data_IF_956414749285
#
_entry.id   IF_956414749285
#
_cell.length_a   1.000
_cell.length_b   1.000
_cell.length_c   1.000
_cell.angle_alpha   90.00
_cell.angle_beta   90.00
_cell.angle_gamma   90.00
#
_symmetry.space_group_name_H-M   'P 1'
#
loop_
_entity.id
_entity.type
_entity.pdbx_description
1 polymer ?
#
# COMPACT_ATOMS: atom_id res chain seq x y z
N UNK A 1 -26.38 -27.86 19.83
CA UNK A 1 -27.24 -27.27 18.99
C UNK A 1 -27.17 -25.93 18.19
N UNK A 2 -26.65 -25.71 16.82
CA UNK A 2 -25.80 -25.10 16.15
C UNK A 2 -27.05 -23.95 15.97
N UNK A 3 -27.81 -23.12 15.94
CA UNK A 3 -28.67 -22.17 15.36
C UNK A 3 -28.46 -22.40 13.57
N UNK A 4 -29.19 -22.84 13.11
CA UNK A 4 -29.26 -22.82 11.32
C UNK A 4 -29.16 -21.62 10.90
N UNK A 5 -28.40 -21.00 10.30
CA UNK A 5 -28.08 -19.46 9.61
C UNK A 5 -29.45 -19.59 8.74
N UNK A 6 -30.46 -18.72 9.13
CA UNK A 6 -31.45 -18.37 7.97
C UNK A 6 -30.93 -17.60 7.20
N UNK A 7 -31.19 -19.20 5.80
CA UNK A 7 -30.61 -18.36 4.33
C UNK A 7 -31.51 -17.11 3.98
N UNK A 8 -30.17 -15.78 3.68
CA UNK A 8 -30.64 -14.65 3.28
C UNK A 8 -31.16 -14.80 1.84
N UNK A 9 -32.52 -13.94 0.98
CA UNK A 9 -32.99 -13.83 -0.14
C UNK A 9 -31.71 -13.87 -1.01
N UNK A 10 -31.91 -13.85 -2.11
CA UNK A 10 -31.87 -13.54 -3.71
C UNK A 10 -32.14 -12.38 -3.87
N UNK A 11 -31.71 -11.50 -4.17
CA UNK A 11 -32.24 -10.13 -5.05
C UNK A 11 -32.03 -9.82 -6.36
N UNK A 12 -33.53 -9.71 -7.15
CA UNK A 12 -33.45 -9.75 -8.60
C UNK A 12 -33.14 -8.42 -9.11
N UNK A 13 -32.37 -8.21 -10.46
CA UNK A 13 -32.66 -6.65 -11.24
C UNK A 13 -31.81 -5.31 -10.13
N UNK A 14 -31.75 -5.75 -9.25
CA UNK A 14 -30.88 -4.87 -8.55
C UNK A 14 -29.52 -4.00 -9.59
N UNK A 15 -30.07 -2.55 -9.55
CA UNK A 15 -28.88 -1.63 -10.43
C UNK A 15 -27.93 -0.95 -9.49
N UNK A 16 -26.38 -1.24 -10.00
CA UNK A 16 -25.74 -0.76 -9.11
C UNK A 16 -25.60 1.38 -9.70
N UNK A 17 -25.81 1.90 -8.19
CA UNK A 17 -25.56 3.34 -8.58
C UNK A 17 -24.66 3.95 -8.51
N UNK A 18 -23.45 3.46 -7.85
CA UNK A 18 -21.85 4.08 -7.25
C UNK A 18 -20.95 2.85 -6.91
N UNK A 19 -19.86 3.64 -5.78
CA UNK A 19 -18.75 3.03 -5.47
C UNK A 19 -18.62 3.76 -4.21
N UNK A 20 -18.48 2.42 -2.81
CA UNK A 20 -18.30 3.08 -1.68
C UNK A 20 -16.58 2.97 -1.57
N UNK A 21 -16.21 3.14 -0.25
CA UNK A 21 -15.03 3.04 0.46
C UNK A 21 -14.64 1.45 0.37
N UNK A 22 -13.74 1.24 0.42
CA UNK A 22 -12.81 -0.27 0.28
C UNK A 22 -13.08 -0.88 -1.77
N UNK A 23 -13.74 -0.10 -2.47
CA UNK A 23 -13.74 -0.45 -3.53
C UNK A 23 -15.08 -1.45 -3.83
N UNK A 24 -16.13 -1.52 -2.85
CA UNK A 24 -16.93 -2.13 -3.14
C UNK A 24 -17.89 -1.11 -3.60
N UNK A 25 -18.94 -1.75 -4.80
CA UNK A 25 -19.91 -0.46 -5.67
C UNK A 25 -20.96 -1.02 -4.36
N UNK A 26 -21.88 0.11 -4.79
CA UNK A 26 -23.21 0.53 -3.45
C UNK A 26 -24.33 0.56 -4.79
N UNK A 27 -25.59 -0.35 -4.12
CA UNK A 27 -26.94 -0.68 -5.02
C UNK A 27 -28.19 -0.12 -3.63
N UNK A 28 -29.30 0.10 -3.79
CA UNK A 28 -30.26 0.48 -2.68
C UNK A 28 -31.49 -0.66 -3.20
N UNK A 29 -32.23 -1.35 -2.09
CA UNK A 29 -32.69 -2.28 -2.16
C UNK A 29 -33.39 -1.60 -0.82
N UNK A 30 -35.27 -1.72 -1.24
CA UNK A 30 -35.84 -1.18 0.00
C UNK A 30 -35.53 -0.09 0.68
N UNK A 31 -34.84 1.24 0.34
CA UNK A 31 -33.70 2.15 0.88
C UNK A 31 -32.82 1.69 1.79
N UNK A 32 -32.25 0.41 1.56
CA UNK A 32 -31.29 0.03 2.57
C UNK A 32 -30.24 -0.07 1.66
N UNK A 33 -29.23 0.36 1.87
CA UNK A 33 -27.54 0.43 0.91
C UNK A 33 -27.29 -0.99 1.45
N UNK A 34 -26.79 -1.59 0.22
CA UNK A 34 -26.15 -2.95 -0.39
C UNK A 34 -24.94 -2.69 -0.42
N UNK A 35 -23.57 -3.03 0.29
CA UNK A 35 -22.26 -3.35 -0.31
C UNK A 35 -22.13 -4.21 -1.19
N UNK A 36 -21.70 -4.31 -2.74
CA UNK A 36 -21.19 -5.23 -3.11
C UNK A 36 -19.70 -5.13 -3.85
N UNK A 37 -19.50 -6.30 -3.93
CA UNK A 37 -17.75 -6.46 -4.55
C UNK A 37 -17.96 -6.69 -5.84
N UNK A 38 -17.15 -5.75 -7.24
CA UNK A 38 -16.55 -5.95 -8.14
C UNK A 38 -17.87 -5.71 -9.26
N UNK A 39 -18.81 -4.81 -8.74
CA UNK A 39 -20.00 -3.96 -9.54
C UNK A 39 -19.15 -2.99 -9.83
N UNK A 40 -19.71 -2.33 -11.31
CA UNK A 40 -19.75 -1.14 -11.78
C UNK A 40 -20.75 -0.40 -12.07
N UNK A 41 -20.81 0.79 -11.35
CA UNK A 41 -22.09 1.33 -12.10
C UNK A 41 -22.72 1.61 -12.89
N UNK A 42 -23.72 1.47 -12.65
CA UNK A 42 -25.02 0.95 -13.90
C UNK A 42 -25.24 -0.38 -14.72
N UNK A 43 -24.38 -1.59 -13.81
CA UNK A 43 -24.96 -2.78 -13.72
C UNK A 43 -26.29 -3.12 -13.62
N UNK A 44 -26.66 -3.86 -13.99
CA UNK A 44 -27.93 -4.63 -13.68
C UNK A 44 -27.31 -6.12 -13.12
N UNK A 45 -27.94 -6.63 -11.50
CA UNK A 45 -27.03 -7.63 -11.77
C UNK A 45 -28.17 -8.03 -10.20
N UNK A 46 -28.36 -10.15 -10.15
CA UNK A 46 -28.59 -10.42 -9.31
C UNK A 46 -28.23 -10.77 -8.48
N UNK A 47 -28.28 -10.15 -6.78
CA UNK A 47 -27.46 -10.41 -5.51
C UNK A 47 -28.23 -11.61 -4.48
N UNK A 48 -27.35 -12.19 -4.20
CA UNK A 48 -27.12 -12.96 -2.75
C UNK A 48 -26.84 -12.17 -1.43
N UNK A 49 -27.56 -11.73 -0.69
CA UNK A 49 -27.26 -11.19 0.98
C UNK A 49 -26.50 -12.14 1.60
N UNK A 50 -25.15 -11.62 1.89
CA UNK A 50 -24.26 -12.04 3.08
C UNK A 50 -24.32 -12.03 4.30
N UNK A 51 -24.52 -10.71 4.18
CA UNK A 51 -25.13 -10.19 6.03
C UNK A 51 -26.28 -8.95 5.77
N UNK A 52 -26.88 -8.81 6.94
CA UNK A 52 -27.49 -7.97 6.91
C UNK A 52 -27.87 -7.12 8.60
N UNK A 53 -27.80 -6.29 8.33
CA UNK A 53 -27.66 -5.12 9.63
C UNK A 53 -29.18 -4.56 9.57
N UNK A 54 -29.13 -3.52 10.31
CA UNK A 54 -30.27 -2.65 10.46
C UNK A 54 -29.91 -1.39 9.85
N UNK A 55 -28.92 -0.93 9.49
CA UNK A 55 -28.65 0.32 8.17
C UNK A 55 -28.38 0.23 6.98
N UNK A 56 -27.81 -1.08 7.09
CA UNK A 56 -27.26 -2.03 5.63
C UNK A 56 -27.17 -3.21 5.28
N UNK A 57 -26.54 -3.50 4.02
CA UNK A 57 -26.14 -5.29 4.00
C UNK A 57 -24.95 -5.54 2.71
N UNK A 58 -24.83 -6.44 3.12
CA UNK A 58 -23.64 -7.24 2.16
C UNK A 58 -24.04 -7.96 1.08
N UNK A 59 -24.01 -8.09 0.08
CA UNK A 59 -24.23 -8.98 -1.02
C UNK A 59 -22.78 -9.32 -2.14
N UNK A 60 -23.44 -10.74 -2.42
CA UNK A 60 -22.64 -10.84 -3.87
C UNK A 60 -23.37 -10.88 -5.06
N UNK A 61 -22.40 -10.89 -5.80
CA UNK A 61 -23.66 -10.93 -7.41
C UNK A 61 -23.27 -12.71 -8.04
N UNK A 62 -24.92 -13.01 -7.98
CA UNK A 62 -24.80 -14.39 -8.51
C UNK A 62 -24.78 -14.58 -9.74
N UNK A 63 -25.55 -12.93 -10.47
CA UNK A 63 -25.79 -13.25 -11.83
C UNK A 63 -25.33 -11.83 -12.50
N UNK A 64 -25.24 -11.40 -13.57
CA UNK A 64 -24.94 -10.41 -14.59
C UNK A 64 -26.38 -10.32 -15.42
N UNK A 65 -27.29 -9.39 -15.29
CA UNK A 65 -28.11 -9.41 -15.92
C UNK A 65 -28.26 -9.05 -17.45
N UNK A 66 -27.53 -7.49 -17.01
CA UNK A 66 -26.85 -6.14 -17.92
C UNK A 66 -26.01 -5.32 -17.18
N UNK A 67 -24.79 -6.22 -17.95
CA UNK A 67 -23.58 -5.25 -17.86
C UNK A 67 -23.65 -3.58 -18.21
N UNK A 68 -22.74 -3.15 -17.12
CA UNK A 68 -22.61 -1.48 -17.79
C UNK A 68 -22.18 -1.52 -19.09
N UNK A 69 -22.32 0.04 -19.01
CA UNK A 69 -21.51 -0.07 -20.80
C UNK A 69 -19.90 0.82 -20.73
N UNK A 70 -19.87 0.72 -19.59
CA UNK A 70 -18.53 1.41 -18.79
C UNK A 70 -17.80 0.21 -18.49
N UNK A 71 -18.03 -0.88 -18.30
CA UNK A 71 -17.62 -1.73 -18.05
C UNK A 71 -15.89 -2.56 -19.43
N UNK A 72 -15.12 -2.62 -18.29
CA UNK A 72 -13.81 -2.93 -19.28
C UNK A 72 -13.94 -4.62 -19.07
N UNK A 73 -12.81 -5.12 -19.98
CA UNK A 73 -12.41 -6.68 -19.70
C UNK A 73 -10.97 -6.45 -18.83
N UNK A 74 -11.06 -6.93 -17.44
CA UNK A 74 -10.14 -6.80 -17.05
C UNK A 74 -8.70 -7.87 -17.40
N UNK A 75 -7.38 -7.64 -17.42
CA UNK A 75 -6.55 -7.89 -18.42
C UNK A 75 -5.85 -9.54 -17.62
N UNK A 76 -6.19 -9.40 -15.95
CA UNK A 76 -5.65 -10.27 -15.22
C UNK A 76 -6.37 -11.39 -14.70
N UNK A 77 -6.25 -12.52 -15.21
CA UNK A 77 -7.23 -13.78 -15.21
C UNK A 77 -7.59 -14.10 -13.53
N UNK A 78 -6.49 -13.75 -13.02
CA UNK A 78 -6.94 -13.69 -11.26
C UNK A 78 -7.66 -12.96 -10.59
N UNK A 79 -8.23 -11.75 -11.40
CA UNK A 79 -9.27 -10.52 -11.05
C UNK A 79 -10.53 -11.38 -10.46
N UNK A 80 -10.92 -10.72 -9.36
CA UNK A 80 -11.76 -11.17 -8.32
C UNK A 80 -11.75 -12.40 -7.59
N UNK A 81 -10.53 -12.97 -8.11
CA UNK A 81 -9.96 -14.02 -6.44
C UNK A 81 -9.31 -13.39 -5.99
N UNK A 82 -8.04 -12.83 -6.10
CA UNK A 82 -6.92 -12.87 -5.79
C UNK A 82 -7.17 -11.46 -4.85
N UNK A 83 -8.21 -10.70 -5.07
CA UNK A 83 -8.17 -9.53 -3.89
C UNK A 83 -6.92 -8.81 -4.33
N UNK A 84 -6.63 -8.25 -4.71
CA UNK A 84 -5.49 -7.46 -4.79
C UNK A 84 -5.88 -6.15 -5.81
N UNK A 85 -6.54 -6.38 -6.81
CA UNK A 85 -7.14 -4.86 -7.66
C UNK A 85 -8.50 -5.59 -7.40
N UNK A 86 -9.19 -4.21 -7.32
CA UNK A 86 -10.79 -3.81 -7.00
C UNK A 86 -11.39 -3.85 -8.21
N UNK A 87 -10.70 -3.19 -9.18
CA UNK A 87 -11.45 -2.14 -10.32
C UNK A 87 -10.95 -2.58 -11.31
N UNK A 88 -10.08 -3.49 -12.00
CA UNK A 88 -9.56 -3.59 -13.49
C UNK A 88 -10.99 -3.99 -14.17
N UNK A 89 -12.12 -4.03 -14.16
CA UNK A 89 -13.22 -3.92 -14.86
C UNK A 89 -14.14 -2.33 -14.71
N UNK A 90 -13.19 -1.35 -14.43
CA UNK A 90 -13.92 -0.35 -14.58
C UNK A 90 -12.73 0.55 -15.14
N UNK A 91 -12.97 1.81 -16.06
CA UNK A 91 -12.03 2.33 -16.88
C UNK A 91 -11.42 3.32 -15.90
N UNK A 92 -9.94 3.61 -16.50
CA UNK A 92 -9.24 4.40 -15.69
C UNK A 92 -9.48 5.63 -15.52
N UNK A 93 -10.16 6.02 -16.00
CA UNK A 93 -10.80 7.33 -15.86
C UNK A 93 -12.02 7.82 -14.90
N UNK A 94 -12.88 6.99 -15.10
CA UNK A 94 -13.45 6.71 -13.83
C UNK A 94 -13.25 6.50 -12.15
N UNK A 95 -12.23 5.35 -12.73
CA UNK A 95 -11.14 5.09 -10.91
C UNK A 95 -10.73 6.04 -10.27
N UNK A 96 -10.22 7.51 -11.30
CA UNK A 96 -9.70 8.68 -10.98
C UNK A 96 -11.60 9.53 -10.39
N UNK A 97 -12.25 9.81 -10.95
CA UNK A 97 -13.00 10.24 -10.71
C UNK A 97 -13.56 9.63 -9.34
N UNK A 98 -14.08 8.63 -8.92
CA UNK A 98 -14.55 7.80 -7.80
C UNK A 98 -13.71 8.11 -6.91
N UNK A 99 -12.26 7.96 -6.74
CA UNK A 99 -11.15 8.67 -5.99
C UNK A 99 -11.19 9.79 -5.87
N UNK A 100 -11.88 11.07 -6.38
CA UNK A 100 -12.17 11.95 -6.35
C UNK A 100 -12.74 12.01 -5.12
N UNK A 101 -14.11 11.71 -5.69
CA UNK A 101 -15.65 11.56 -5.04
C UNK A 101 -15.53 11.06 -3.49
N UNK A 102 -14.33 10.17 -3.30
CA UNK A 102 -14.13 9.45 -2.05
C UNK A 102 -13.49 10.59 -1.66
N UNK A 103 -12.58 11.47 -1.34
CA UNK A 103 -11.90 12.66 -0.78
C UNK A 103 -13.23 13.93 -1.03
N UNK A 104 -13.74 13.59 -1.42
CA UNK A 104 -15.05 15.00 -1.48
C UNK A 104 -15.94 14.39 -0.30
N UNK A 105 -16.23 13.17 -0.67
CA UNK A 105 -17.52 12.78 0.66
C UNK A 105 -16.87 12.61 2.26
N UNK A 106 -15.51 12.21 2.24
CA UNK A 106 -14.47 11.86 3.52
C UNK A 106 -14.06 13.80 4.24
N UNK A 107 -14.23 15.04 3.15
CA UNK A 107 -14.02 15.94 3.74
C UNK A 107 -15.38 17.04 3.75
N UNK A 108 -15.99 16.42 3.35
CA UNK A 108 -17.91 17.48 3.39
C UNK A 108 -18.17 16.55 4.62
N UNK A 109 -18.24 15.11 4.49
CA UNK A 109 -19.64 14.60 5.67
C UNK A 109 -18.13 14.57 7.27
N UNK A 110 -17.21 14.48 7.43
CA UNK A 110 -16.08 13.71 7.86
C UNK A 110 -15.54 15.27 8.97
N UNK A 111 -14.75 15.56 7.96
CA UNK A 111 -14.21 16.99 8.80
C UNK A 111 -15.09 18.63 8.65
N UNK A 112 -16.35 18.39 8.02
CA UNK A 112 -17.34 19.61 7.74
C UNK A 112 -17.02 20.70 8.20
N UNK A 113 -15.96 21.04 7.51
CA UNK A 113 -14.76 22.20 7.61
C UNK A 113 -15.12 22.88 5.99
N UNK A 114 -14.76 24.13 6.07
CA UNK A 114 -14.69 25.12 4.81
C UNK A 114 -13.83 24.14 3.84
N UNK A 115 -13.98 23.62 2.49
CA UNK A 115 -12.89 23.31 1.38
C UNK A 115 -13.12 23.65 0.37
N UNK A 116 -12.11 24.36 -0.66
CA UNK A 116 -12.48 24.63 -1.76
C UNK A 116 -12.81 23.90 -2.55
N UNK A 117 -12.67 24.13 -4.06
CA UNK A 117 -13.13 22.55 -4.71
C UNK A 117 -11.75 21.82 -4.81
N UNK A 118 -12.00 20.53 -4.72
CA UNK A 118 -11.53 19.67 -5.00
C UNK A 118 -10.84 19.42 -6.40
N UNK A 119 -9.61 19.30 -6.60
CA UNK A 119 -8.34 19.11 -7.63
C UNK A 119 -9.00 17.94 -8.50
N UNK A 120 -9.52 17.60 -9.78
CA UNK A 120 -8.98 16.26 -10.27
C UNK A 120 -8.20 15.24 -9.94
N UNK A 121 -8.75 14.12 -9.52
CA UNK A 121 -7.54 13.06 -9.03
C UNK A 121 -6.36 12.84 -10.12
N UNK A 122 -4.72 13.38 -10.03
CA UNK A 122 -3.64 13.33 -10.51
C UNK A 122 -3.67 11.50 -10.71
N UNK A 123 -3.75 11.21 -12.17
CA UNK A 123 -3.64 9.72 -12.32
C UNK A 123 -2.09 8.84 -12.51
N UNK A 124 -2.01 7.97 -12.41
CA UNK A 124 -0.77 7.57 -12.53
C UNK A 124 -0.75 7.54 -14.20
N UNK A 125 0.67 7.84 -14.66
CA UNK A 125 1.50 7.45 -16.58
C UNK A 125 1.10 5.78 -16.44
N UNK A 126 1.80 5.37 -15.69
CA UNK A 126 1.73 3.72 -15.86
C UNK A 126 0.36 3.02 -14.89
N UNK A 127 -0.74 2.54 -15.37
CA UNK A 127 -1.43 1.74 -14.95
C UNK A 127 -1.30 -0.05 -14.43
N UNK A 128 -0.29 -0.79 -14.82
CA UNK A 128 0.06 -1.75 -15.11
C UNK A 128 1.60 -1.66 -14.39
N UNK A 129 2.33 -2.40 -14.35
CA UNK A 129 3.97 -2.93 -14.18
C UNK A 129 4.03 -2.06 -12.52
N UNK A 130 3.58 -0.71 -12.08
CA UNK A 130 4.22 0.07 -11.82
C UNK A 130 4.46 -0.03 -10.09
N UNK A 131 4.21 -1.23 -9.77
CA UNK A 131 4.86 -2.17 -8.33
C UNK A 131 6.02 -2.36 -8.44
N UNK A 132 6.73 -1.64 -7.38
CA UNK A 132 8.43 -1.71 -7.06
C UNK A 132 8.61 -2.70 -6.08
N UNK A 133 7.13 -3.39 -5.30
CA UNK A 133 7.63 -4.63 -4.05
C UNK A 133 5.77 -5.35 -4.56
N UNK A 134 6.32 -6.89 -4.35
CA UNK A 134 5.50 -7.81 -4.43
C UNK A 134 6.46 -8.88 -3.01
N UNK A 135 5.46 -9.20 -2.11
CA UNK A 135 5.31 -10.34 -1.58
C UNK A 135 4.53 -11.29 -1.60
N UNK A 136 5.18 -12.60 -2.11
CA UNK A 136 4.18 -13.59 -2.83
C UNK A 136 4.53 -14.80 -1.62
N UNK A 137 2.97 -15.21 -1.38
CA UNK A 137 3.22 -16.51 -0.05
C UNK A 137 3.44 -17.95 -0.45
N UNK A 138 4.23 -18.67 0.24
CA UNK A 138 4.23 -20.10 -0.20
C UNK A 138 3.04 -20.88 0.83
N UNK A 139 2.22 -22.07 0.27
CA UNK A 139 1.52 -22.29 0.96
C UNK A 139 1.20 -23.66 0.11
N UNK A 140 1.28 -25.03 1.27
CA UNK A 140 0.48 -26.20 0.66
C UNK A 140 -0.79 -26.52 0.76
N UNK A 141 -1.74 -24.67 0.64
CA UNK A 141 -3.21 -25.57 0.61
C UNK A 141 -3.83 -23.69 -0.28
N UNK A 142 -3.45 -24.53 -2.08
CA UNK A 142 -3.84 -23.76 -2.59
C UNK A 142 -5.10 -23.73 -2.47
N UNK A 143 -5.86 -22.80 -3.00
CA UNK A 143 -6.98 -22.28 -3.57
C UNK A 143 -7.55 -22.57 -4.75
N UNK A 144 -8.65 -23.84 -4.70
CA UNK A 144 -9.37 -23.91 -5.61
C UNK A 144 -10.69 -23.44 -5.99
N UNK A 145 -10.39 -22.88 -7.50
CA UNK A 145 -11.60 -22.18 -7.76
C UNK A 145 -12.67 -22.68 -7.98
N UNK A 146 -13.78 -22.08 -8.50
CA UNK A 146 -15.15 -22.71 -8.68
C UNK A 146 -14.73 -23.47 -10.11
N UNK A 147 -14.23 -22.59 -11.07
CA UNK A 147 -14.20 -23.28 -11.99
C UNK A 147 -12.93 -24.78 -12.15
N UNK A 148 -11.94 -24.80 -11.21
CA UNK A 148 -11.62 -26.04 -10.93
C UNK A 148 -12.30 -27.34 -10.59
N UNK A 149 -12.74 -26.77 -9.85
CA UNK A 149 -14.16 -27.72 -8.90
C UNK A 149 -14.97 -28.08 -10.18
N UNK A 150 -15.52 -27.18 -10.87
CA UNK A 150 -16.77 -27.80 -12.02
C UNK A 150 -15.79 -28.66 -12.99
N UNK A 151 -14.31 -28.02 -13.38
CA UNK A 151 -13.71 -29.15 -14.69
C UNK A 151 -13.83 -30.78 -14.23
N UNK A 152 -14.29 -30.87 -12.59
CA UNK A 152 -13.96 -32.52 -12.25
C UNK A 152 -12.40 -32.74 -12.27
N UNK A 153 -11.38 -32.11 -12.71
CA UNK A 153 -9.74 -32.47 -12.65
C UNK A 153 -9.64 -32.97 -10.71
N UNK A 154 -8.94 -33.83 -10.69
CA UNK A 154 -8.33 -34.31 -9.77
C UNK A 154 -6.69 -32.88 -9.56
N UNK A 155 -7.20 -32.22 -8.35
CA UNK A 155 -5.83 -31.04 -8.13
C UNK A 155 -4.82 -32.24 -7.17
N UNK A 156 -4.00 -32.93 -7.85
CA UNK A 156 -3.25 -34.03 -7.36
C UNK A 156 -1.74 -32.45 -6.74
N UNK A 157 -1.47 -31.35 -7.32
CA UNK A 157 -0.30 -30.45 -6.88
C UNK A 157 -1.39 -29.32 -5.89
N UNK A 158 -1.24 -29.00 -4.62
CA UNK A 158 -2.08 -28.64 -3.62
C UNK A 158 -1.07 -27.19 -3.40
N UNK A 159 0.59 -27.56 -3.56
CA UNK A 159 1.33 -26.61 -3.53
C UNK A 159 0.93 -24.58 -4.19
N UNK A 160 0.73 -23.95 -3.49
CA UNK A 160 0.94 -22.41 -4.13
C UNK A 160 1.85 -21.75 -3.67
N UNK A 161 2.17 -20.48 -4.91
CA UNK A 161 3.35 -19.55 -4.31
C UNK A 161 2.59 -18.28 -4.92
N UNK A 162 1.58 -17.63 -4.55
CA UNK A 162 1.19 -16.18 -4.76
C UNK A 162 0.56 -15.31 -3.47
N UNK A 163 -0.82 -15.12 -3.71
CA UNK A 163 -1.45 -14.23 -2.57
C UNK A 163 -2.54 -14.85 -1.72
N UNK A 164 -2.67 -14.95 -0.80
CA UNK A 164 -3.62 -14.73 0.28
C UNK A 164 -5.14 -14.68 -0.39
N UNK A 165 -6.31 -15.84 -0.22
CA UNK A 165 -7.68 -15.18 -0.39
C UNK A 165 -8.08 -14.48 0.63
N UNK A 166 -8.90 -13.24 0.07
CA UNK A 166 -9.79 -12.21 1.31
C UNK A 166 -10.68 -13.37 2.02
N UNK A 167 -10.30 -13.06 3.44
CA UNK A 167 -11.35 -14.14 4.53
C UNK A 167 -10.72 -15.58 4.59
N UNK A 168 -9.71 -16.20 3.71
CA UNK A 168 -9.07 -17.23 4.09
C UNK A 168 -7.78 -17.28 4.11
N UNK A 169 -7.49 -16.64 5.11
CA UNK A 169 -5.79 -16.42 5.73
C UNK A 169 -4.90 -17.46 5.58
N UNK A 170 -5.39 -18.76 5.29
CA UNK A 170 -4.74 -19.77 5.06
C UNK A 170 -4.89 -20.93 4.10
N UNK A 171 -5.19 -19.59 3.10
CA UNK A 171 -5.70 -20.83 1.34
C UNK A 171 -5.05 -19.23 0.38
N UNK A 172 -4.29 -19.65 -0.39
CA UNK A 172 -2.77 -19.03 -1.37
C UNK A 172 -3.39 -19.26 -2.55
N UNK A 173 -3.98 -18.46 -3.49
CA UNK A 173 -4.02 -18.63 -4.89
C UNK A 173 -2.93 -18.47 -5.53
N UNK A 174 -2.35 -19.92 -6.37
CA UNK A 174 -1.38 -20.00 -7.07
C UNK A 174 -1.45 -18.94 -8.56
N UNK A 175 -0.39 -17.91 -8.21
CA UNK A 175 -0.70 -17.00 -8.93
C UNK A 175 0.12 -17.18 -10.78
N UNK A 176 -0.33 -17.17 -11.52
CA UNK A 176 0.28 -17.62 -12.73
C UNK A 176 1.29 -16.18 -13.56
N UNK A 177 0.62 -15.10 -13.53
CA UNK A 177 1.11 -13.90 -13.84
C UNK A 177 0.01 -12.56 -12.96
N UNK A 178 0.81 -11.81 -12.21
CA UNK A 178 0.52 -10.43 -11.62
C UNK A 178 0.81 -9.71 -12.99
N UNK A 179 0.14 -8.87 -12.74
CA UNK A 179 0.41 -7.50 -13.96
C UNK A 179 0.62 -6.55 -13.25
N UNK A 180 0.96 -6.24 -11.56
CA UNK A 180 1.37 -4.91 -10.72
C UNK A 180 2.40 -4.64 -11.14
N UNK A 181 3.29 -5.63 -10.89
CA UNK A 181 5.02 -6.10 -11.05
C UNK A 181 5.66 -6.15 -12.70
N UNK A 182 6.70 -5.48 -12.76
CA UNK A 182 7.58 -6.29 -14.03
C UNK A 182 7.54 -7.49 -14.19
N UNK A 183 7.37 -8.10 -15.10
CA UNK A 183 7.39 -9.43 -15.53
C UNK A 183 8.66 -10.48 -15.54
N UNK A 184 9.94 -9.73 -14.96
CA UNK A 184 10.91 -10.51 -14.13
C UNK A 184 10.09 -11.19 -13.19
N UNK A 185 9.61 -10.73 -12.36
CA UNK A 185 9.02 -10.35 -10.93
C UNK A 185 8.43 -12.12 -10.93
N UNK A 186 7.20 -12.37 -11.93
CA UNK A 186 6.60 -13.35 -12.82
C UNK A 186 7.69 -15.11 -13.05
N UNK A 187 8.63 -13.96 -13.68
CA UNK A 187 9.91 -15.27 -14.28
C UNK A 187 10.33 -16.04 -12.63
N UNK A 188 10.76 -15.08 -12.26
CA UNK A 188 11.52 -15.20 -10.57
C UNK A 188 10.95 -16.29 -9.96
N UNK A 189 9.28 -16.02 -9.79
CA UNK A 189 7.85 -16.36 -8.80
C UNK A 189 8.51 -17.91 -9.86
N UNK A 190 7.53 -18.18 -10.82
CA UNK A 190 7.55 -19.44 -11.33
C UNK A 190 8.95 -20.47 -11.11
N UNK A 191 10.21 -19.80 -11.21
CA UNK A 191 11.53 -20.43 -11.40
C UNK A 191 11.51 -20.91 -10.04
N UNK A 192 11.76 -20.41 -8.87
CA UNK A 192 11.32 -20.47 -7.42
C UNK A 192 10.52 -21.62 -7.06
N UNK A 193 9.41 -21.70 -7.38
CA UNK A 193 8.33 -22.56 -7.43
C UNK A 193 8.73 -23.63 -8.23
N UNK A 194 8.85 -23.78 -9.43
CA UNK A 194 9.41 -25.12 -10.43
C UNK A 194 10.04 -25.76 -9.32
N UNK A 195 11.36 -25.27 -9.04
CA UNK A 195 12.66 -25.53 -8.70
C UNK A 195 12.60 -26.21 -6.97
N UNK A 196 11.85 -25.38 -6.78
CA UNK A 196 11.56 -26.18 -4.79
C UNK A 196 10.19 -27.23 -5.20
N UNK A 197 9.71 -27.15 -6.33
CA UNK A 197 8.53 -28.87 -6.46
C UNK A 197 9.19 -30.03 -6.76
N UNK A 198 10.11 -29.64 -7.93
CA UNK A 198 11.10 -30.37 -8.51
C UNK A 198 11.95 -30.90 -6.97
N UNK A 199 12.32 -30.54 -6.54
CA UNK A 199 13.58 -31.02 -5.36
C UNK A 199 12.50 -31.44 -4.23
N UNK A 200 11.44 -31.30 -4.23
CA UNK A 200 10.65 -31.32 -3.03
C UNK A 200 10.51 -30.70 -1.32
N UNK A 201 10.68 -29.43 -1.86
CA UNK A 201 10.86 -28.93 -0.73
C UNK A 201 9.64 -28.24 -0.40
N UNK A 202 9.24 -28.75 0.91
CA UNK A 202 8.29 -28.03 1.81
C UNK A 202 7.25 -26.87 1.80
N UNK A 203 6.37 -27.06 0.93
CA UNK A 203 5.86 -25.39 0.84
C UNK A 203 4.91 -24.86 2.22
N UNK A 204 4.89 -24.20 2.77
CA UNK A 204 4.59 -24.13 4.59
C UNK A 204 2.77 -23.89 4.93
N UNK A 205 2.99 -24.86 5.82
CA UNK A 205 1.42 -24.67 5.83
C UNK A 205 1.23 -24.14 7.81
N UNK A 206 0.66 -22.64 6.82
CA UNK A 206 0.89 -21.89 8.04
C UNK A 206 0.03 -22.17 9.73
N UNK A 207 -1.33 -23.22 9.26
CA UNK A 207 -1.54 -23.44 10.40
C UNK A 207 -1.12 -24.49 11.55
N UNK A 208 -0.61 -25.49 10.47
CA UNK A 208 0.33 -26.60 11.30
C UNK A 208 1.71 -26.05 12.11
N UNK A 209 2.12 -25.11 11.39
CA UNK A 209 3.69 -24.04 11.48
C UNK A 209 4.63 -25.28 10.90
N UNK A 210 4.48 -25.95 9.80
CA UNK A 210 5.41 -26.65 9.23
C UNK A 210 5.60 -26.58 8.00
N UNK A 211 6.78 -27.09 7.54
CA UNK A 211 7.05 -26.80 5.64
C UNK A 211 9.00 -26.22 5.75
N UNK A 212 9.20 -25.72 4.65
CA UNK A 212 10.74 -24.80 4.51
C UNK A 212 10.40 -23.54 3.58
N UNK A 213 9.52 -23.80 2.86
CA UNK A 213 9.47 -22.59 1.92
C UNK A 213 8.22 -21.61 2.60
N UNK A 214 8.46 -20.32 3.22
CA UNK A 214 7.82 -19.79 3.61
C UNK A 214 6.80 -18.39 2.43
N UNK A 215 7.89 -17.38 2.39
CA UNK A 215 7.45 -16.11 1.59
C UNK A 215 8.87 -16.13 0.68
N UNK A 216 8.24 -15.23 -0.85
CA UNK A 216 9.55 -14.79 -1.80
C UNK A 216 8.95 -13.21 -1.79
N UNK A 217 9.71 -12.33 -1.63
CA UNK A 217 9.65 -10.62 -1.77
C UNK A 217 10.39 -10.55 -3.00
N UNK A 218 9.65 -9.78 -3.76
CA UNK A 218 10.34 -9.39 -5.47
C UNK A 218 10.67 -7.83 -5.13
N UNK A 219 11.48 -7.06 -5.14
CA UNK A 219 11.51 -5.57 -5.17
C UNK A 219 12.79 -4.61 -6.50
N UNK A 220 11.81 -4.42 -7.38
CA UNK A 220 12.56 -3.51 -8.94
C UNK A 220 12.59 -2.46 -8.21
N UNK A 221 14.02 -1.89 -8.30
CA UNK A 221 13.77 -0.41 -8.11
C UNK A 221 13.50 0.34 -9.68
N UNK A 222 13.71 1.81 -9.71
CA UNK A 222 13.30 2.43 -10.64
C UNK A 222 14.72 2.76 -11.53
N UNK A 223 16.05 1.80 -10.82
CA UNK A 223 16.85 1.84 -11.90
C UNK A 223 17.20 0.79 -12.29
N UNK A 224 15.94 -0.09 -11.79
CA UNK A 224 16.24 -1.37 -12.88
C UNK A 224 16.83 -2.56 -11.71
N UNK A 225 17.67 -2.07 -10.51
CA UNK A 225 18.38 -2.95 -9.43
C UNK A 225 17.18 -3.78 -8.88
N UNK A 226 17.73 -4.94 -8.89
CA UNK A 226 16.85 -6.15 -8.35
C UNK A 226 17.20 -6.36 -6.68
N UNK A 227 16.11 -6.70 -5.96
CA UNK A 227 16.14 -7.62 -4.73
C UNK A 227 15.46 -8.17 -4.47
N UNK A 228 15.70 -9.68 -4.18
CA UNK A 228 14.99 -10.99 -3.91
C UNK A 228 15.32 -11.21 -2.65
N UNK A 229 14.38 -11.51 -1.69
CA UNK A 229 14.29 -11.72 -0.23
C UNK A 229 13.83 -13.13 -0.77
N UNK A 230 14.55 -14.47 0.02
CA UNK A 230 13.63 -15.83 0.07
C UNK A 230 13.70 -16.27 1.16
N UNK A 231 12.29 -16.28 2.31
CA UNK A 231 11.89 -16.58 3.74
C UNK A 231 11.95 -17.87 3.72
N UNK A 232 13.02 -18.61 4.49
CA UNK A 232 12.55 -20.51 5.35
C UNK A 232 12.07 -20.17 6.61
N UNK A 233 11.22 -21.50 6.48
CA UNK A 233 10.81 -21.90 8.23
C UNK A 233 12.01 -22.22 8.82
N UNK A 234 12.92 -23.22 8.55
CA UNK A 234 13.79 -23.87 9.40
C UNK A 234 15.40 -23.61 8.52
N UNK A 235 16.35 -23.51 9.14
CA UNK A 235 17.83 -24.02 9.06
C UNK A 235 18.19 -24.83 8.26
N UNK A 236 17.99 -25.44 6.92
CA UNK A 236 18.54 -26.35 6.15
C UNK A 236 19.52 -25.79 5.27
N UNK A 237 20.63 -25.27 6.21
CA UNK A 237 21.79 -24.75 4.97
C UNK A 237 21.75 -25.27 3.61
N UNK A 238 21.97 -26.49 3.51
CA UNK A 238 21.98 -27.37 2.47
C UNK A 238 20.87 -27.16 1.43
N UNK A 239 19.77 -27.35 1.82
CA UNK A 239 18.45 -26.74 0.93
C UNK A 239 18.65 -24.89 0.83
N UNK A 240 19.20 -24.38 1.19
CA UNK A 240 19.29 -23.03 1.70
C UNK A 240 19.98 -23.04 -0.08
N UNK A 241 21.44 -23.30 0.61
CA UNK A 241 22.28 -23.10 -0.65
C UNK A 241 21.76 -23.82 -2.31
N UNK A 242 21.96 -24.54 -2.36
CA UNK A 242 20.89 -24.81 -3.38
C UNK A 242 19.86 -24.77 -4.22
N UNK A 243 18.85 -23.95 -3.49
CA UNK A 243 17.71 -22.75 -3.89
C UNK A 243 18.70 -21.43 -4.57
N UNK A 244 19.44 -20.92 -3.34
CA UNK A 244 20.08 -19.90 -3.41
C UNK A 244 20.99 -19.75 -4.89
N UNK A 245 21.69 -20.99 -4.79
CA UNK A 245 22.87 -20.46 -6.02
C UNK A 245 22.31 -21.07 -7.64
N UNK A 246 20.58 -21.97 -7.24
CA UNK A 246 20.04 -21.92 -8.99
C UNK A 246 19.58 -20.77 -8.93
N UNK A 247 18.66 -20.09 -7.88
CA UNK A 247 18.37 -18.91 -8.24
C UNK A 247 19.14 -17.46 -8.89
N UNK A 248 20.97 -17.58 -8.16
CA UNK A 248 21.49 -17.09 -8.43
C UNK A 248 22.39 -16.75 -10.07
N UNK A 249 22.34 -18.38 -10.20
CA UNK A 249 22.60 -18.74 -11.79
C UNK A 249 21.33 -18.29 -12.65
N UNK A 250 20.53 -18.39 -12.54
CA UNK A 250 19.19 -18.42 -13.58
C UNK A 250 18.96 -16.72 -13.55
N UNK A 251 19.44 -16.17 -12.61
CA UNK A 251 19.27 -14.26 -12.94
C UNK A 251 20.11 -13.56 -12.27
N UNK A 252 21.11 -13.79 -13.03
CA UNK A 252 22.66 -12.89 -13.06
C UNK A 252 22.62 -11.40 -12.73
N UNK A 253 21.33 -11.00 -13.14
CA UNK A 253 20.36 -9.60 -13.14
C UNK A 253 20.33 -8.70 -11.74
N UNK A 254 19.87 -10.12 -10.65
CA UNK A 254 19.59 -9.61 -9.08
C UNK A 254 21.19 -8.94 -8.80
N UNK A 255 20.60 -7.77 -8.50
CA UNK A 255 21.49 -6.96 -7.88
C UNK A 255 21.73 -7.60 -6.52
N UNK A 256 20.56 -7.81 -5.64
CA UNK A 256 20.42 -8.10 -4.18
C UNK A 256 19.82 -9.01 -3.72
N UNK A 257 20.82 -10.37 -3.74
CA UNK A 257 20.29 -11.62 -2.98
C UNK A 257 19.91 -12.33 -1.91
N UNK A 258 19.00 -12.22 -1.02
CA UNK A 258 19.07 -12.34 0.36
C UNK A 258 18.03 -13.72 0.76
N UNK A 259 18.54 -14.10 1.57
CA UNK A 259 17.57 -14.91 2.93
C UNK A 259 17.21 -14.63 4.04
N UNK A 260 16.62 -14.97 4.58
CA UNK A 260 15.97 -14.95 6.10
C UNK A 260 15.45 -16.41 6.40
N UNK A 261 15.93 -16.54 7.70
CA UNK A 261 15.44 -17.95 8.19
C UNK A 261 14.17 -17.34 9.88
N UNK A 262 13.23 -17.20 8.94
CA UNK A 262 12.26 -16.74 10.40
C UNK A 262 10.95 -18.29 11.08
N UNK A 263 11.77 -18.48 11.97
CA UNK A 263 10.91 -19.70 12.54
C UNK A 263 10.03 -19.25 13.85
N UNK A 264 9.60 -18.02 13.82
CA UNK A 264 8.48 -17.23 14.36
C UNK A 264 7.11 -17.65 13.78
N UNK A 265 5.98 -17.66 14.48
CA UNK A 265 4.60 -18.01 14.21
C UNK A 265 4.31 -16.98 12.91
N UNK A 266 4.54 -15.76 13.44
CA UNK A 266 4.14 -14.58 12.23
C UNK A 266 5.44 -14.42 10.65
N UNK A 267 4.74 -13.90 9.88
CA UNK A 267 5.58 -13.00 8.65
C UNK A 267 6.33 -12.08 8.83
N UNK A 268 6.51 -11.70 9.72
CA UNK A 268 7.83 -10.45 9.65
C UNK A 268 8.98 -10.95 9.93
N UNK A 269 9.67 -10.07 9.17
CA UNK A 269 11.34 -9.84 8.76
C UNK A 269 11.58 -8.90 9.49
N UNK A 270 11.07 -7.99 10.20
CA UNK A 270 11.77 -6.81 10.87
C UNK A 270 12.46 -6.96 12.45
N UNK A 271 12.68 -7.88 12.75
CA UNK A 271 12.94 -8.48 14.33
C UNK A 271 13.90 -9.62 13.58
N UNK A 272 14.11 -9.76 12.20
CA UNK A 272 14.87 -11.48 11.93
C UNK A 272 15.94 -10.78 11.31
N UNK A 273 17.31 -11.64 11.65
CA UNK A 273 18.50 -11.23 10.93
C UNK A 273 17.97 -11.66 9.11
N UNK A 274 18.56 -10.43 7.97
CA UNK A 274 18.61 -10.82 6.78
C UNK A 274 20.06 -11.02 5.85
N UNK A 275 20.53 -12.39 5.18
CA UNK A 275 21.66 -12.83 5.32
C UNK A 275 22.25 -12.19 3.76
N UNK A 276 22.89 -11.59 3.33
CA UNK A 276 23.42 -11.31 2.09
C UNK A 276 24.14 -12.97 1.71
N UNK A 277 23.33 -13.43 0.38
CA UNK A 277 23.97 -14.85 -0.24
C UNK A 277 24.70 -14.00 -1.43
N UNK A 278 24.01 -13.01 -1.98
CA UNK A 278 25.35 -12.53 -3.45
C UNK A 278 24.99 -10.89 -3.59
N UNK A 279 25.85 -10.55 -3.91
CA UNK A 279 25.44 -9.35 -3.91
C UNK A 279 25.59 -8.41 -2.83
N UNK A 280 24.87 -7.13 -2.59
CA UNK A 280 24.68 -6.50 -1.79
C UNK A 280 23.43 -6.65 -0.84
N UNK A 281 23.52 -5.93 0.23
CA UNK A 281 22.39 -5.86 0.94
C UNK A 281 20.84 -4.68 0.96
N UNK A 282 20.87 -4.02 -0.15
CA UNK A 282 20.43 -2.79 -0.29
C UNK A 282 20.35 -2.68 -2.06
N UNK A 283 19.41 -2.13 -2.63
CA UNK A 283 19.41 -1.65 -3.83
C UNK A 283 19.08 0.22 -3.81
N UNK A 284 19.06 0.50 -5.07
CA UNK A 284 18.97 2.14 -4.97
C UNK A 284 18.09 2.75 -5.99
N UNK A 285 16.76 3.45 -5.72
CA UNK A 285 15.88 4.26 -5.83
C UNK A 285 16.84 6.08 -6.63
N UNK A 286 16.39 6.07 -7.36
CA UNK A 286 16.84 7.39 -7.83
C UNK A 286 15.51 8.20 -7.81
N UNK A 287 15.86 9.57 -7.69
CA UNK A 287 14.14 10.22 -7.77
C UNK A 287 15.05 12.22 -8.01
N UNK A 288 14.97 12.78 -9.01
CA UNK A 288 15.75 14.44 -9.91
C UNK A 288 16.98 14.23 -9.38
N UNK A 289 17.68 13.14 -9.63
CA UNK A 289 19.10 12.71 -9.19
C UNK A 289 19.58 12.73 -7.77
N UNK A 290 18.26 12.65 -6.78
CA UNK A 290 18.91 12.19 -5.51
C UNK A 290 18.94 10.32 -5.56
N UNK A 291 19.73 10.12 -4.79
CA UNK A 291 19.39 8.81 -4.35
C UNK A 291 19.20 8.35 -2.97
N UNK A 292 18.54 7.29 -3.06
CA UNK A 292 17.86 6.40 -1.81
C UNK A 292 18.53 4.85 -1.72
N UNK A 293 19.37 4.57 -1.03
CA UNK A 293 19.54 3.34 -0.63
C UNK A 293 17.91 2.64 0.10
N UNK A 294 17.64 1.41 -0.64
CA UNK A 294 16.64 0.63 0.10
C UNK A 294 17.40 -0.48 0.78
N UNK A 295 17.10 -0.69 2.11
CA UNK A 295 17.44 -2.17 2.69
C UNK A 295 15.87 -2.78 2.54
N UNK A 296 16.56 -4.05 2.50
CA UNK A 296 15.17 -5.53 2.57
C UNK A 296 14.32 -4.98 3.58
N UNK A 297 14.29 -4.03 5.06
CA UNK A 297 13.33 -3.94 5.63
C UNK A 297 12.91 -2.48 5.41
N UNK A 298 13.49 -1.57 4.79
CA UNK A 298 13.46 -0.15 4.73
C UNK A 298 11.89 0.08 4.02
N UNK A 299 11.49 0.56 4.23
CA UNK A 299 9.78 1.87 3.65
C UNK A 299 10.02 2.35 2.37
N UNK A 300 9.86 2.01 1.44
CA UNK A 300 9.40 3.00 0.46
C UNK A 300 8.71 2.94 -0.41
N UNK A 301 7.68 4.01 -0.97
CA UNK A 301 6.59 3.86 -1.45
C UNK A 301 6.61 2.72 -2.73
N UNK A 302 5.32 1.68 -2.78
CA UNK A 302 5.46 0.61 -3.84
C UNK A 302 5.65 0.88 -5.23
N UNK A 303 4.94 2.46 -5.62
CA UNK A 303 4.55 2.92 -6.90
C UNK A 303 5.85 3.83 -7.12
N UNK A 304 7.19 3.86 -7.06
CA UNK A 304 8.60 5.11 -7.37
C UNK A 304 8.19 5.85 -8.26
N UNK A 305 7.52 5.75 -9.68
CA UNK A 305 7.07 6.76 -10.34
C UNK A 305 6.06 8.03 -9.89
N UNK A 306 4.91 7.08 -9.62
CA UNK A 306 3.94 8.02 -8.74
C UNK A 306 4.00 8.79 -7.40
N UNK A 307 5.20 8.17 -7.03
CA UNK A 307 5.44 8.53 -5.17
C UNK A 307 6.45 9.68 -5.71
N UNK A 308 6.82 9.66 -6.90
CA UNK A 308 7.37 11.72 -7.27
C UNK A 308 6.85 12.48 -7.70
N UNK A 309 5.58 11.90 -8.22
CA UNK A 309 4.62 12.93 -8.66
C UNK A 309 3.68 13.13 -7.39
N UNK A 310 3.44 12.62 -6.30
CA UNK A 310 3.07 13.03 -4.90
C UNK A 310 3.93 13.85 -4.01
N UNK A 311 5.36 13.73 -4.25
CA UNK A 311 6.06 14.45 -3.69
C UNK A 311 6.25 15.71 -4.19
N UNK A 312 6.27 15.66 -5.52
CA UNK A 312 6.08 16.97 -6.42
C UNK A 312 4.97 18.13 -5.70
N UNK A 313 3.67 17.53 -5.67
CA UNK A 313 2.56 17.74 -5.15
C UNK A 313 3.09 18.55 -3.66
N UNK A 314 2.95 17.70 -2.93
CA UNK A 314 3.95 18.00 -1.66
C UNK A 314 4.77 18.67 -1.41
N UNK A 315 5.75 19.33 -2.39
CA UNK A 315 6.63 20.14 -2.36
C UNK A 315 6.17 21.61 -2.94
N UNK A 316 5.05 21.58 -4.00
CA UNK A 316 4.74 22.81 -4.21
C UNK A 316 3.43 23.25 -3.74
N UNK A 317 2.49 22.47 -2.84
CA UNK A 317 1.84 22.97 -1.85
C UNK A 317 2.67 23.57 -0.65
N UNK A 318 3.91 22.94 -0.58
CA UNK A 318 4.37 23.30 0.68
C UNK A 318 4.99 25.07 0.92
N UNK A 319 4.95 25.57 -0.38
CA UNK A 319 5.12 26.48 -1.14
C UNK A 319 6.57 27.26 -0.34
N UNK A 320 7.60 26.53 -0.29
CA UNK A 320 8.37 26.56 0.61
C UNK A 320 9.43 28.04 0.27
N UNK A 321 10.50 28.40 1.05
CA UNK A 321 11.27 29.55 0.96
C UNK A 321 12.82 29.19 1.51
N UNK A 322 13.78 29.80 0.73
CA UNK A 322 15.10 29.81 1.50
C UNK A 322 15.49 29.74 2.61
N UNK A 323 14.84 30.71 3.82
CA UNK A 323 14.90 30.75 4.82
C UNK A 323 13.96 30.11 5.72
N UNK A 324 12.96 28.94 5.20
CA UNK A 324 12.29 28.22 6.10
C UNK A 324 12.68 26.97 7.01
N UNK A 325 12.56 26.89 8.07
CA UNK A 325 12.71 25.31 8.51
C UNK A 325 11.40 24.94 9.10
N UNK A 326 11.73 23.69 7.64
CA UNK A 326 10.92 22.69 7.69
C UNK A 326 10.78 21.72 8.40
N UNK A 327 9.87 21.13 8.69
CA UNK A 327 9.52 19.72 10.02
C UNK A 327 8.88 18.46 8.91
N UNK A 328 9.23 17.36 8.60
CA UNK A 328 8.86 16.16 8.23
C UNK A 328 8.73 15.11 9.01
N UNK A 329 7.28 15.11 9.66
CA UNK A 329 6.31 14.44 10.42
C UNK A 329 6.34 13.35 10.06
N UNK A 330 6.68 12.17 10.54
CA UNK A 330 6.51 10.36 10.19
C UNK A 330 7.53 10.85 8.68
N UNK A 331 8.56 10.88 8.81
CA UNK A 331 9.51 11.12 7.88
C UNK A 331 10.42 9.95 7.11
N UNK A 332 10.07 8.85 7.60
CA UNK A 332 10.36 7.56 7.60
C UNK A 332 11.99 7.43 6.67
N UNK A 333 12.45 6.54 5.71
CA UNK A 333 13.81 7.00 5.13
C UNK A 333 14.31 8.19 4.83
N UNK A 334 13.59 9.22 5.03
CA UNK A 334 14.00 10.70 4.66
C UNK A 334 14.10 11.11 3.76
N UNK A 335 12.94 10.48 2.49
CA UNK A 335 12.77 10.32 1.04
C UNK A 335 11.89 12.03 0.93
N UNK A 336 11.23 12.55 2.07
CA UNK A 336 10.56 13.88 1.73
C UNK A 336 11.75 14.71 2.43
N UNK A 337 11.91 14.78 3.53
CA UNK A 337 12.72 15.22 3.53
C UNK A 337 14.33 16.05 3.07
N UNK A 338 15.03 14.98 2.16
CA UNK A 338 16.02 14.98 1.89
C UNK A 338 15.38 15.97 0.05
N UNK A 339 14.11 15.30 -0.29
CA UNK A 339 13.57 15.77 -1.99
C UNK A 339 13.50 17.51 -1.64
N UNK A 340 13.48 18.04 -0.02
CA UNK A 340 13.03 19.51 -0.13
C UNK A 340 14.20 20.22 0.37
N UNK A 341 15.06 19.60 0.84
CA UNK A 341 16.13 20.27 1.64
C UNK A 341 16.65 21.32 0.93
N UNK A 342 16.94 21.09 -0.20
CA UNK A 342 18.12 21.96 -1.17
C UNK A 342 17.18 22.94 -1.02
N UNK A 343 15.95 23.50 -1.59
CA UNK A 343 15.09 24.35 -0.96
C UNK A 343 14.96 25.14 0.12
N UNK A 344 15.62 25.03 1.10
CA UNK A 344 14.81 25.70 2.33
C UNK A 344 16.11 25.37 3.36
N UNK A 345 16.42 26.26 4.60
CA UNK A 345 17.37 27.07 5.23
C UNK A 345 17.63 25.06 6.92
N UNK A 346 16.37 24.98 6.75
CA UNK A 346 16.55 23.74 7.55
C UNK A 346 15.63 22.24 7.62
N UNK A 347 15.96 21.00 7.72
CA UNK A 347 14.90 20.13 7.49
C UNK A 347 15.32 19.12 8.69
N UNK A 348 13.84 19.33 9.78
CA UNK A 348 13.68 18.56 11.18
C UNK A 348 12.87 17.09 10.51
N UNK A 349 13.75 15.94 10.72
CA UNK A 349 12.72 14.63 10.33
C UNK A 349 12.51 14.02 11.76
N UNK A 350 11.45 13.52 12.13
CA UNK A 350 10.80 12.60 13.10
C UNK A 350 10.17 11.03 12.03
N UNK A 351 10.46 10.40 13.25
CA UNK A 351 10.48 8.97 12.78
C UNK A 351 10.64 7.65 14.11
N UNK A 352 9.20 7.30 14.31
CA UNK A 352 9.25 6.29 15.60
C UNK A 352 10.31 5.30 15.06
N UNK A 353 10.62 4.51 14.28
CA UNK A 353 11.66 3.33 13.44
C UNK A 353 13.14 3.76 13.31
N UNK A 354 13.73 3.65 14.40
CA UNK A 354 15.28 3.34 14.49
C UNK A 354 15.93 3.22 13.11
N UNK A 355 15.58 2.70 12.72
CA UNK A 355 16.64 1.82 11.45
C UNK A 355 15.92 2.75 10.46
N UNK A 356 14.55 3.59 10.10
CA UNK A 356 14.33 4.15 9.00
C UNK A 356 15.24 5.32 9.34
N UNK A 357 15.63 5.92 10.34
CA UNK A 357 16.26 7.03 10.72
C UNK A 357 17.72 6.61 10.37
N UNK A 358 18.43 5.89 10.27
CA UNK A 358 20.02 5.45 10.43
C UNK A 358 19.68 5.29 8.83
N UNK A 359 18.76 4.82 8.23
CA UNK A 359 18.64 4.75 6.43
C UNK A 359 18.55 6.47 6.14
N UNK A 360 17.60 7.52 6.91
CA UNK A 360 17.38 8.75 6.41
C UNK A 360 18.62 9.65 6.24
N UNK A 361 19.66 9.38 7.82
CA UNK A 361 20.66 9.87 7.95
C UNK A 361 21.67 9.46 6.77
N UNK A 362 21.67 8.12 6.29
CA UNK A 362 23.00 7.24 5.35
C UNK A 362 22.18 8.27 3.84
N UNK A 363 20.96 8.27 3.74
CA UNK A 363 20.58 8.90 2.30
C UNK A 363 20.97 10.94 2.53
N UNK A 364 20.60 10.91 3.11
CA UNK A 364 21.36 12.37 3.31
C UNK A 364 22.72 12.86 2.89
N UNK A 365 23.67 11.49 3.58
CA UNK A 365 25.00 11.51 3.45
C UNK A 365 25.62 11.22 1.96
N UNK A 366 24.76 10.36 1.63
CA UNK A 366 24.94 10.08 0.14
C UNK A 366 24.66 10.72 -1.32
N UNK A 367 23.66 11.85 -0.79
CA UNK A 367 23.21 12.67 -1.67
C UNK A 367 23.70 14.58 -1.12
N UNK A 368 24.92 14.39 -0.54
CA UNK A 368 25.74 15.62 0.14
C UNK A 368 24.67 16.94 0.57
N UNK A 369 23.45 16.20 1.34
CA UNK A 369 22.38 17.37 2.02
C UNK A 369 22.81 17.00 3.29
N UNK A 370 23.52 18.46 4.00
CA UNK A 370 23.41 18.69 5.37
C UNK A 370 23.22 19.55 6.28
N UNK A 371 22.29 19.95 5.47
CA UNK A 371 20.81 20.82 6.65
C UNK A 371 19.65 20.11 7.34
N UNK A 372 19.45 18.42 6.79
CA UNK A 372 18.94 17.27 7.95
C UNK A 372 19.14 17.30 8.53
N UNK A 373 18.22 17.27 10.14
CA UNK A 373 18.43 16.90 11.18
C UNK A 373 17.40 15.81 11.40
N UNK A 374 17.72 14.05 11.97
CA UNK A 374 16.55 13.37 12.12
C UNK A 374 16.90 12.60 13.60
N UNK A 375 15.35 12.87 14.12
CA UNK A 375 15.13 12.33 15.80
C UNK A 375 14.27 10.46 15.33
N UNK A 376 14.71 9.98 16.36
CA UNK A 376 14.22 8.63 16.63
C UNK A 376 13.02 8.54 18.03
N UNK A 377 11.82 8.21 17.56
CA UNK A 377 11.13 7.94 18.34
C UNK A 377 9.81 8.27 18.17
N UNK A 378 8.65 7.61 19.33
CA UNK A 378 7.36 8.21 19.53
C UNK A 378 7.40 9.52 19.49
N UNK A 379 6.35 9.72 18.14
CA UNK A 379 5.93 11.19 17.61
C UNK A 379 5.54 11.95 18.60
N UNK A 380 4.26 11.85 19.72
CA UNK A 380 3.96 12.57 20.51
C UNK A 380 5.24 12.91 21.77
N UNK A 381 5.94 11.64 21.61
CA UNK A 381 7.14 12.04 23.07
C UNK A 381 8.36 12.42 22.45
N UNK A 382 8.34 12.77 21.36
CA UNK A 382 9.36 13.77 20.82
C UNK A 382 8.96 14.78 20.32
N UNK A 383 7.81 15.14 19.52
CA UNK A 383 7.25 16.42 19.24
C UNK A 383 6.56 17.05 20.49
N UNK A 384 7.29 17.83 20.90
CA UNK A 384 7.13 18.68 22.37
C UNK A 384 7.41 19.76 22.08
N UNK A 385 6.71 20.89 22.95
CA UNK A 385 7.12 22.27 23.03
C UNK A 385 8.33 22.66 23.34
N UNK A 386 9.27 21.83 24.29
CA UNK A 386 10.40 21.95 24.44
C UNK A 386 11.72 21.61 23.62
N UNK A 387 10.83 20.61 21.91
CA UNK A 387 11.52 20.29 21.16
C UNK A 387 11.88 21.18 20.19
N UNK A 388 10.12 21.90 20.06
CA UNK A 388 10.33 23.12 19.80
C UNK A 388 11.40 24.54 19.73
N UNK A 389 11.36 24.69 20.97
CA UNK A 389 12.13 25.60 21.55
C UNK A 389 13.85 25.54 21.80
N UNK A 390 13.99 24.09 21.52
CA UNK A 390 15.14 23.41 21.24
C UNK A 390 15.88 23.65 19.95
N UNK A 391 14.99 23.53 19.06
CA UNK A 391 15.55 22.93 17.49
C UNK A 391 14.64 23.84 16.17
N UNK A 392 13.70 24.92 16.86
CA UNK A 392 13.36 26.00 16.14
C UNK A 392 12.04 25.85 16.17
N UNK A 393 10.73 26.95 15.86
CA UNK A 393 9.24 26.79 15.16
C UNK A 393 9.49 26.83 14.22
N UNK A 394 8.84 25.84 13.63
CA UNK A 394 8.92 25.31 11.82
C UNK A 394 7.98 26.36 11.26
N UNK A 395 8.65 26.58 10.04
CA UNK A 395 7.32 27.86 9.11
C UNK A 395 6.81 27.16 8.33
N UNK A 396 6.92 25.57 7.92
CA UNK A 396 5.81 24.95 7.21
C UNK A 396 6.60 22.91 8.50
N UNK A 397 5.08 22.75 7.83
CA UNK A 397 5.11 21.32 8.43
C UNK A 397 4.98 20.51 7.41
N UNK A 398 5.45 19.47 6.80
CA UNK A 398 4.97 18.40 5.87
C UNK A 398 4.71 17.29 6.76
N UNK A 399 3.78 16.41 6.71
CA UNK A 399 2.91 15.17 7.63
C UNK A 399 2.64 13.96 6.73
N UNK A 400 3.07 12.71 6.85
CA UNK A 400 2.74 11.34 6.08
C UNK A 400 2.63 10.76 7.28
N UNK A 401 1.41 10.91 8.13
CA UNK A 401 0.93 10.04 8.64
C UNK A 401 0.44 8.41 8.34
N UNK A 402 0.64 7.33 9.45
CA UNK A 402 0.27 6.05 9.03
C UNK A 402 -1.54 5.76 8.91
N UNK A 403 -1.86 4.91 8.58
CA UNK A 403 -3.38 4.97 8.07
C UNK A 403 -4.28 5.40 8.72
N UNK A 404 -4.26 5.20 10.46
CA UNK A 404 -4.75 5.56 11.80
C UNK A 404 -4.95 7.20 11.60
N UNK A 405 -4.23 8.06 10.97
CA UNK A 405 -3.52 9.04 11.13
C UNK A 405 -2.94 10.09 12.32
N UNK A 406 -3.19 11.19 12.88
CA UNK A 406 -2.58 11.43 13.88
C UNK A 406 -2.86 11.20 15.44
N UNK A 407 -2.37 10.93 16.47
CA UNK A 407 -2.44 11.31 17.66
C UNK A 407 -3.20 12.29 18.06
N UNK A 408 -3.99 12.69 18.64
CA UNK A 408 -4.70 14.22 19.31
C UNK A 408 -3.24 14.87 20.00
N UNK A 409 -2.73 14.49 20.40
CA UNK A 409 -1.95 14.96 21.04
C UNK A 409 -0.81 15.38 20.46
N UNK A 410 -0.44 15.05 19.00
CA UNK A 410 0.60 15.35 17.80
C UNK A 410 -0.53 16.70 17.40
N UNK A 411 -1.54 16.73 17.04
CA UNK A 411 -2.18 17.44 16.58
C UNK A 411 -2.34 19.19 17.28
N UNK A 412 -2.23 18.48 18.59
CA UNK A 412 -2.36 19.55 19.75
C UNK A 412 -0.89 20.35 19.77
N UNK A 413 0.39 19.75 19.55
CA UNK A 413 1.53 20.36 19.52
C UNK A 413 1.99 21.06 18.70
N UNK A 414 1.26 20.14 17.17
CA UNK A 414 1.35 21.25 15.70
C UNK A 414 0.48 22.65 16.10
N UNK A 415 -0.74 22.51 16.89
CA UNK A 415 -1.53 23.58 16.87
C UNK A 415 -0.89 25.14 17.38
N UNK A 416 -0.20 24.66 19.05
CA UNK A 416 0.78 25.51 19.87
C UNK A 416 1.97 25.85 18.97
N UNK A 417 2.70 25.06 18.15
CA UNK A 417 3.63 25.74 16.92
C UNK A 417 3.38 26.41 16.21
N UNK A 418 1.71 26.65 15.53
CA UNK A 418 1.95 27.77 14.68
C UNK A 418 2.52 27.62 13.63
N UNK A 419 2.85 26.65 12.75
CA UNK A 419 3.70 26.79 11.21
C UNK A 419 2.62 27.74 10.90
N UNK A 420 2.97 28.16 9.70
CA UNK A 420 2.49 29.40 8.93
C UNK A 420 1.71 28.10 7.55
N UNK A 421 2.22 26.93 7.15
CA UNK A 421 2.21 26.25 6.08
C UNK A 421 2.24 24.95 6.91
N UNK A 422 1.29 23.99 6.46
CA UNK A 422 0.98 22.42 6.93
C UNK A 422 0.51 22.17 5.45
N UNK A 423 1.17 20.91 5.05
CA UNK A 423 1.02 20.12 3.62
C UNK A 423 1.10 18.64 4.41
N UNK A 424 -0.26 18.01 4.36
CA UNK A 424 -0.80 16.85 4.81
C UNK A 424 -1.24 16.11 3.39
N UNK A 425 -0.56 15.15 3.85
CA UNK A 425 -0.51 13.96 2.43
C UNK A 425 -1.03 12.48 3.66
N UNK A 426 -2.12 12.05 3.06
CA UNK A 426 -2.69 10.84 3.46
C UNK A 426 -3.07 9.78 2.62
N UNK A 427 -2.94 8.55 2.91
CA UNK A 427 -3.27 7.34 1.99
C UNK A 427 -4.79 7.24 2.77
N UNK A 428 -5.74 7.83 3.64
CA UNK A 428 -6.62 7.42 4.45
C UNK A 428 -7.63 8.99 4.12
N UNK A 429 -8.22 9.04 3.64
CA UNK A 429 -9.40 10.63 3.34
C UNK A 429 -10.37 10.54 4.69
N UNK A 430 -10.56 9.37 5.37
CA UNK A 430 -11.65 9.64 6.28
C UNK A 430 -10.98 10.12 7.84
N UNK A 431 -9.38 9.54 8.13
CA UNK A 431 -8.70 9.69 9.11
C UNK A 431 -8.25 11.45 9.17
N UNK A 432 -7.77 11.95 7.79
CA UNK A 432 -7.18 13.29 7.40
C UNK A 432 -8.41 13.99 7.42
N UNK A 433 -9.50 13.91 7.64
CA UNK A 433 -11.46 14.49 7.76
C UNK A 433 -11.32 14.80 9.05
N UNK A 434 -11.31 13.76 10.13
CA UNK A 434 -10.81 13.76 11.33
C UNK A 434 -10.09 15.09 11.72
N UNK A 435 -8.55 14.61 11.37
CA UNK A 435 -7.71 15.45 11.72
C UNK A 435 -7.60 17.08 11.78
N UNK A 436 -8.17 17.22 10.11
CA UNK A 436 -8.47 18.88 9.61
C UNK A 436 -9.67 19.21 10.40
N UNK A 437 -10.48 18.65 10.94
CA UNK A 437 -11.63 19.29 12.04
C UNK A 437 -10.68 19.72 13.51
N UNK A 438 -10.30 18.92 13.54
CA UNK A 438 -9.56 19.34 14.85
C UNK A 438 -8.58 20.55 14.78
N UNK A 439 -8.17 20.60 13.61
CA UNK A 439 -7.39 21.99 13.22
C UNK A 439 -8.00 23.62 12.86
N UNK A 440 -9.53 23.48 12.54
CA UNK A 440 -10.19 24.34 11.48
C UNK A 440 -10.08 25.64 12.19
N UNK A 441 -10.23 25.38 13.75
CA UNK A 441 -9.89 26.69 14.50
C UNK A 441 -8.57 27.76 14.00
N UNK A 442 -7.71 27.37 14.01
CA UNK A 442 -6.71 27.84 13.44
C UNK A 442 -5.63 27.79 11.92
N UNK A 443 -6.42 26.78 11.03
CA UNK A 443 -5.94 26.93 9.99
C UNK A 443 -7.15 26.82 9.16
N UNK A 444 -6.71 27.26 7.97
CA UNK A 444 -7.70 26.75 6.03
C UNK A 444 -7.44 25.77 5.57
N UNK A 445 -8.18 25.11 5.03
CA UNK A 445 -7.82 24.97 3.96
C UNK A 445 -7.40 25.44 2.40
N UNK A 446 -6.36 25.44 2.16
CA UNK A 446 -6.52 26.19 0.48
C UNK A 446 -6.21 25.55 -0.82
N UNK A 447 -5.82 24.28 -0.31
CA UNK A 447 -6.06 23.35 -1.55
C UNK A 447 -6.01 21.65 -1.25
N UNK A 448 -6.74 20.97 -2.24
CA UNK A 448 -6.68 19.87 -2.10
C UNK A 448 -6.19 18.83 -3.01
N UNK A 449 -6.00 18.08 -3.17
CA UNK A 449 -5.43 17.49 -4.15
C UNK A 449 -4.89 15.53 -4.42
N UNK A 450 -6.27 15.35 -4.95
CA UNK A 450 -5.97 13.36 -4.53
C UNK A 450 -4.96 13.21 -5.77
N UNK A 451 -4.21 12.10 -5.55
CA UNK A 451 -3.24 10.89 -6.47
C UNK A 451 -3.57 9.86 -6.37
N UNK A 452 -3.98 9.19 -7.29
CA UNK A 452 -3.59 7.72 -7.60
C UNK A 452 -2.54 7.34 -7.39
N UNK A 453 -2.02 6.90 -6.33
CA UNK A 453 -0.73 5.89 -6.07
C UNK A 453 -1.23 4.57 -7.03
N UNK A 454 -1.75 4.03 -6.92
CA UNK A 454 -2.25 2.38 -6.83
C UNK A 454 -3.50 2.34 -7.88
N UNK A 455 -3.36 2.28 -9.20
CA UNK A 455 -4.25 1.99 -10.30
C UNK A 455 -5.08 0.58 -9.97
N UNK A 456 -5.94 0.68 -10.30
CA UNK A 456 -6.61 -0.57 -10.24
C UNK A 456 -7.58 -1.05 -8.79
N UNK A 457 -6.97 0.00 -7.95
CA UNK A 457 -7.29 -0.23 -6.16
C UNK A 457 -8.04 1.09 -5.66
N UNK A 458 -9.23 0.64 -4.97
CA UNK A 458 -9.77 2.08 -4.32
C UNK A 458 -8.57 2.88 -3.54
N UNK A 459 -7.96 2.60 -3.26
CA UNK A 459 -6.87 3.23 -2.67
C UNK A 459 -6.38 4.69 -3.37
N UNK A 460 -6.52 6.13 -2.39
CA UNK A 460 -6.36 6.88 -2.66
C UNK A 460 -5.21 7.99 -1.90
N UNK A 461 -4.54 8.34 -2.58
CA UNK A 461 -3.50 9.31 -1.68
C UNK A 461 -4.53 10.53 -1.74
N UNK A 462 -4.24 11.63 -0.60
CA UNK A 462 -4.90 12.98 -1.08
C UNK A 462 -3.72 14.04 0.13
N UNK A 463 -3.63 14.79 -0.34
CA UNK A 463 -2.43 15.63 -0.29
C UNK A 463 -3.39 16.81 -0.22
N UNK A 464 -3.24 17.90 1.28
CA UNK A 464 -4.12 19.01 1.80
C UNK A 464 -3.06 19.92 2.37
N UNK A 465 -3.00 21.07 1.83
CA UNK A 465 -2.82 22.44 1.82
C UNK A 465 -3.69 23.17 2.69
N UNK A 466 -2.96 23.80 4.17
CA UNK A 466 -3.51 24.47 5.07
C UNK A 466 -2.81 25.53 5.08
N UNK A 467 -3.29 26.83 5.20
CA UNK A 467 -2.28 28.22 5.51
C UNK A 467 -3.01 28.33 7.76
N UNK A 468 -2.08 29.14 7.92
CA UNK A 468 -3.11 29.39 9.51
C UNK A 468 -3.68 30.62 8.68
N UNK A 469 -4.57 31.03 10.00
CA UNK A 469 -5.89 32.23 9.78
C UNK A 469 -5.10 33.47 10.49
#
# INVERSE_FOLDING_TARGET
MGRKRKELPVVENVEITGVAAEGKSIARVDDMVVFIPYGAPGDVVNIKLDKKKRSYAEAHIVDMVKPSPDRVTPACEHFGVCGGCKWQHIPYESQLRYKRDQVVDALTRIAKVEIPEVNPTLGSKETFCYRNKLEYTFSCKCWITFEDLRSGREIADRNALGFHIPGAFDKVLDIKKCWLQDDLSNRIRLFVRQYALGKGYEFYDIKAQQGLMRTLMVRIASTGEVMLIVVFARPEQEKIDDLMGAIAAEFPEITSLLYVVNQKVNDTIADQEVITYRGRDYINEEMEGLQFRIGPKSFYQTNSLQAYELYKVARRMACLKPDDLVYDLYTGTGTIANFVARQVKKVVGIEYVPEAIADAKLNSEVNGIDNTIFFAGVMKDVLTDGFIEEHGRPDVMIIDPPRAGMHEDVVNVILNARPERIVYVSCNPATQARDLALMDSLYRVEEVQPVDMFPHTHHVENVVRMTRR
#
